data_IF_754993820748
#
_entry.id   IF_754993820748
#
_cell.length_a   1.000
_cell.length_b   1.000
_cell.length_c   1.000
_cell.angle_alpha   90.00
_cell.angle_beta   90.00
_cell.angle_gamma   90.00
#
_symmetry.space_group_name_H-M   'P 1'
#
loop_
_entity.id
_entity.type
_entity.pdbx_description
1 polymer ?
#
# COMPACT_ATOMS: atom_id res chain seq x y z
N UNK A 1 -18.26 17.03 21.56
CA UNK A 1 -16.99 17.76 20.38
C UNK A 1 -16.33 16.66 19.90
N UNK A 2 -16.94 16.17 18.76
CA UNK A 2 -16.26 15.22 18.31
C UNK A 2 -14.90 15.97 16.92
N UNK A 3 -14.19 15.36 17.48
CA UNK A 3 -12.63 15.43 16.61
C UNK A 3 -12.61 14.96 15.44
N UNK A 4 -12.88 15.83 14.27
CA UNK A 4 -12.94 15.51 12.84
C UNK A 4 -11.64 16.06 12.66
N UNK A 5 -10.35 14.71 12.76
CA UNK A 5 -9.53 14.84 12.39
C UNK A 5 -9.29 14.91 10.40
N UNK A 6 -8.96 15.94 9.99
CA UNK A 6 -8.66 16.16 8.68
C UNK A 6 -7.86 15.39 7.96
N UNK A 7 -7.86 14.41 7.27
CA UNK A 7 -6.79 13.51 6.45
C UNK A 7 -6.10 14.82 5.23
N UNK A 8 -4.95 15.54 5.95
CA UNK A 8 -4.19 16.03 4.69
C UNK A 8 -3.18 15.31 4.88
N UNK A 9 -2.84 14.24 4.13
CA UNK A 9 -2.24 13.10 3.33
C UNK A 9 -1.32 14.13 3.13
N UNK A 10 -0.62 15.26 3.05
CA UNK A 10 0.79 16.01 2.71
C UNK A 10 2.15 14.70 2.01
N UNK A 11 2.87 14.65 1.27
CA UNK A 11 4.14 14.02 1.15
C UNK A 11 4.93 14.82 2.17
N UNK A 12 4.88 14.94 3.24
CA UNK A 12 5.96 15.34 4.10
C UNK A 12 7.31 14.17 4.57
N UNK A 13 7.81 14.05 3.76
CA UNK A 13 9.79 13.35 4.55
C UNK A 13 9.06 13.76 6.04
N UNK A 14 9.14 12.28 6.35
CA UNK A 14 8.50 12.26 7.90
C UNK A 14 9.75 12.14 8.55
N UNK A 15 10.29 13.24 9.35
CA UNK A 15 11.36 13.13 10.04
C UNK A 15 11.27 12.45 11.42
N UNK A 16 12.88 11.65 11.46
CA UNK A 16 12.76 10.75 12.55
C UNK A 16 12.44 11.44 14.38
N UNK A 17 11.55 10.62 14.83
CA UNK A 17 11.97 11.88 16.45
C UNK A 17 13.07 11.85 16.95
N UNK A 18 13.05 12.76 17.85
CA UNK A 18 14.84 12.70 18.34
C UNK A 18 14.66 11.53 19.34
N UNK A 19 13.34 10.59 20.20
CA UNK A 19 13.33 9.51 20.77
C UNK A 19 13.83 8.28 19.93
N UNK A 20 12.88 8.42 18.29
CA UNK A 20 13.74 7.73 17.38
C UNK A 20 15.10 7.49 16.86
N UNK A 21 15.36 8.30 17.03
CA UNK A 21 16.93 9.00 16.41
C UNK A 21 17.22 7.86 17.97
N UNK A 22 17.70 8.43 19.16
CA UNK A 22 18.34 8.15 20.43
C UNK A 22 18.31 5.96 20.43
N UNK A 23 16.91 6.02 19.76
CA UNK A 23 16.20 4.20 19.78
C UNK A 23 16.96 3.41 18.82
N UNK A 24 17.36 4.52 17.48
CA UNK A 24 18.31 3.50 16.74
C UNK A 24 19.87 3.56 16.74
N UNK A 25 20.33 4.34 18.14
CA UNK A 25 21.68 4.83 18.00
C UNK A 25 22.02 3.59 19.47
N UNK A 26 21.02 2.99 19.88
CA UNK A 26 21.57 1.79 20.80
C UNK A 26 21.43 0.68 20.45
N UNK A 27 22.67 0.48 21.02
CA UNK A 27 22.78 -1.18 19.82
C UNK A 27 21.72 -2.39 20.32
N UNK A 28 21.47 -1.88 21.92
CA UNK A 28 20.82 -2.80 22.61
C UNK A 28 19.05 -3.30 21.48
N UNK A 29 18.58 -1.60 21.18
CA UNK A 29 17.68 -1.51 20.50
C UNK A 29 17.53 -1.19 19.00
N UNK A 30 18.05 -0.71 18.59
CA UNK A 30 18.40 -0.82 16.67
C UNK A 30 18.20 -1.92 16.15
N UNK A 31 18.65 -2.89 16.19
CA UNK A 31 18.80 -4.43 15.62
C UNK A 31 17.18 -4.65 15.63
N UNK A 32 16.58 -4.93 16.48
CA UNK A 32 15.18 -5.64 17.14
C UNK A 32 14.22 -4.53 16.51
N UNK A 33 13.98 -3.65 16.51
CA UNK A 33 13.21 -2.47 16.29
C UNK A 33 13.73 -2.65 14.64
N UNK A 34 14.03 -2.18 14.34
CA UNK A 34 14.76 -2.17 12.40
C UNK A 34 14.06 -3.72 12.08
N UNK A 35 14.49 -4.82 12.84
CA UNK A 35 13.67 -6.07 11.60
C UNK A 35 12.48 -5.86 12.47
N UNK A 36 11.79 -5.60 13.44
CA UNK A 36 10.59 -5.36 13.38
C UNK A 36 9.24 -4.47 12.53
N UNK A 37 9.94 -3.67 12.06
CA UNK A 37 9.44 -2.52 11.24
C UNK A 37 9.29 -3.04 10.01
N UNK A 38 11.15 -3.80 9.52
CA UNK A 38 10.71 -4.60 8.46
C UNK A 38 9.81 -5.71 7.96
N UNK A 39 9.54 -6.69 9.42
CA UNK A 39 8.63 -7.97 9.53
C UNK A 39 7.66 -7.37 9.44
N UNK A 40 7.02 -6.08 9.98
CA UNK A 40 6.07 -5.48 10.39
C UNK A 40 5.31 -5.35 8.66
N UNK A 41 6.37 -5.01 7.61
CA UNK A 41 5.70 -4.70 5.61
C UNK A 41 5.32 -6.32 5.56
N UNK A 42 5.56 -7.09 6.37
CA UNK A 42 5.42 -8.57 5.54
C UNK A 42 4.54 -8.97 6.35
N UNK A 43 4.14 -9.10 7.71
CA UNK A 43 2.92 -9.65 8.09
C UNK A 43 1.12 -9.29 7.66
N UNK A 44 0.80 -10.52 7.36
CA UNK A 44 -0.37 -11.01 7.03
C UNK A 44 -1.80 -9.86 7.13
N UNK A 45 -1.45 -8.52 7.17
CA UNK A 45 -2.21 -7.63 8.00
C UNK A 45 -2.03 -5.94 7.15
N UNK A 46 -2.82 -6.15 6.40
CA UNK A 46 -2.65 -4.86 5.29
C UNK A 46 -2.49 -3.68 5.91
N UNK A 47 -3.15 -3.31 6.77
CA UNK A 47 -3.07 -2.55 8.09
C UNK A 47 -2.22 -2.14 8.62
N UNK A 48 -1.24 -2.82 9.30
CA UNK A 48 -0.22 -3.31 9.90
C UNK A 48 0.76 -2.63 8.75
N UNK A 49 1.31 -3.82 7.59
CA UNK A 49 2.60 -3.37 6.89
C UNK A 49 2.02 -1.55 6.13
N UNK A 50 0.65 -1.34 6.03
CA UNK A 50 0.85 -0.04 5.40
C UNK A 50 0.79 1.00 6.30
N UNK A 51 1.11 1.20 8.01
CA UNK A 51 1.57 1.87 8.62
C UNK A 51 2.69 1.47 8.59
N UNK A 52 3.46 0.26 8.68
CA UNK A 52 4.98 0.35 8.38
C UNK A 52 5.69 0.81 7.74
N UNK A 53 5.20 0.97 6.38
CA UNK A 53 5.80 2.08 5.87
C UNK A 53 6.20 3.20 5.67
N UNK A 54 5.37 3.96 6.67
CA UNK A 54 5.81 5.67 7.61
C UNK A 54 6.42 5.16 8.59
N UNK A 55 7.29 4.48 8.68
CA UNK A 55 8.13 4.27 9.92
C UNK A 55 9.43 3.76 8.88
N UNK A 56 9.16 3.17 8.11
CA UNK A 56 10.30 2.35 7.07
C UNK A 56 11.29 3.13 6.66
N UNK A 57 11.02 4.30 5.99
CA UNK A 57 11.35 5.15 5.15
C UNK A 57 12.39 6.62 5.93
N UNK A 58 12.05 6.79 6.79
CA UNK A 58 12.73 7.41 8.12
C UNK A 58 13.84 6.89 8.53
N UNK A 59 13.89 5.27 8.94
CA UNK A 59 14.69 4.04 9.75
C UNK A 59 15.50 4.22 9.16
N UNK A 60 15.53 3.82 7.57
CA UNK A 60 16.48 3.62 6.83
C UNK A 60 17.06 4.81 6.43
N UNK A 61 17.20 5.97 6.42
CA UNK A 61 17.26 7.10 6.37
C UNK A 61 18.36 7.57 7.28
N UNK A 62 17.84 7.39 8.66
CA UNK A 62 19.06 7.63 10.06
C UNK A 62 19.69 6.33 9.78
N UNK A 63 19.84 4.92 9.94
CA UNK A 63 20.89 4.30 9.61
C UNK A 63 21.51 4.51 8.58
N UNK A 64 21.33 4.69 8.15
CA UNK A 64 22.26 5.18 6.28
C UNK A 64 23.30 6.80 6.78
N UNK A 65 22.50 7.94 7.40
CA UNK A 65 22.92 8.54 7.91
C UNK A 65 24.20 8.54 9.21
N UNK A 66 23.50 7.61 9.86
CA UNK A 66 24.61 7.13 11.12
C UNK A 66 26.11 6.16 10.13
N UNK A 67 25.87 5.39 8.98
CA UNK A 67 26.36 4.43 8.37
C UNK A 67 26.79 3.11 9.08
N UNK A 68 25.05 2.51 9.61
CA UNK A 68 25.42 1.60 9.91
C UNK A 68 24.63 0.47 9.11
N UNK A 69 24.35 0.73 8.23
CA UNK A 69 24.55 -0.17 7.04
C UNK A 69 25.16 -1.12 6.54
N UNK A 70 25.23 -2.27 6.09
CA UNK A 70 26.08 -3.15 5.78
C UNK A 70 25.40 -3.39 4.36
N UNK A 71 26.27 -4.06 3.23
CA UNK A 71 25.58 -4.46 2.31
C UNK A 71 24.64 -5.96 2.27
N UNK A 72 24.52 -6.40 3.30
CA UNK A 72 23.28 -7.61 3.32
C UNK A 72 22.40 -7.36 4.15
N UNK A 73 22.07 -6.17 5.15
CA UNK A 73 21.09 -5.55 5.84
C UNK A 73 20.53 -4.58 4.88
N UNK A 74 21.53 -3.83 3.31
CA UNK A 74 20.11 -3.59 2.44
C UNK A 74 19.56 -4.04 1.35
N UNK A 75 20.69 -5.15 0.97
CA UNK A 75 19.99 -5.99 0.24
C UNK A 75 18.57 -6.70 1.10
N UNK A 76 18.62 -7.04 2.41
CA UNK A 76 17.29 -7.60 2.78
C UNK A 76 16.70 -6.73 3.33
N UNK A 77 16.81 -5.32 3.59
CA UNK A 77 15.96 -4.13 3.23
C UNK A 77 15.16 -3.86 2.29
N UNK A 78 15.90 -4.29 0.69
CA UNK A 78 15.11 -4.46 -0.23
C UNK A 78 14.64 -5.16 -0.55
N UNK A 79 14.85 -6.66 -0.14
CA UNK A 79 13.84 -7.21 -0.58
C UNK A 79 12.56 -7.23 0.44
N UNK A 80 12.55 -7.34 1.56
CA UNK A 80 11.93 -7.09 2.19
C UNK A 80 10.70 -6.06 1.82
N UNK A 81 10.90 -4.73 1.04
CA UNK A 81 9.70 -3.94 0.55
C UNK A 81 9.20 -4.94 -0.79
N UNK A 82 10.00 -5.59 -1.54
CA UNK A 82 9.48 -6.23 -2.98
C UNK A 82 8.75 -7.42 -2.49
N UNK A 83 9.05 -8.20 -1.08
CA UNK A 83 7.94 -9.12 -0.28
C UNK A 83 6.65 -8.58 -0.14
N UNK A 84 6.73 -7.32 0.50
CA UNK A 84 5.72 -6.86 0.64
C UNK A 84 4.83 -6.36 -0.27
N UNK A 85 4.81 -5.98 -1.73
CA UNK A 85 4.88 -5.69 -2.61
C UNK A 85 4.08 -7.14 -3.21
N UNK A 86 4.90 -8.30 -2.91
CA UNK A 86 4.00 -9.50 -3.81
C UNK A 86 3.01 -9.82 -2.44
N UNK A 87 2.94 -9.40 -1.40
CA UNK A 87 2.14 -9.56 -0.33
C UNK A 87 1.01 -8.67 0.18
N UNK A 88 0.96 -7.97 -0.31
CA UNK A 88 0.16 -6.94 -0.26
C UNK A 88 -0.53 -5.84 -1.52
N UNK A 89 0.72 -6.20 -2.18
CA UNK A 89 0.25 -5.35 -3.90
C UNK A 89 -1.07 -5.38 -4.58
N UNK A 90 -1.69 -6.45 -4.08
CA UNK A 90 -3.55 -6.59 -4.44
C UNK A 90 -4.47 -5.16 -4.13
N UNK A 91 -4.11 -4.46 -2.51
CA UNK A 91 -4.87 -3.89 -2.79
C UNK A 91 -3.92 -2.29 -2.85
N UNK A 92 -4.65 -1.47 -3.51
CA UNK A 92 -4.15 -0.32 -4.24
C UNK A 92 -3.66 0.69 -3.30
N UNK A 93 -4.33 1.13 -1.73
CA UNK A 93 -3.48 1.94 -1.08
C UNK A 93 -2.04 1.28 -0.80
N UNK A 94 -2.20 0.09 0.08
CA UNK A 94 -0.40 -0.65 -0.04
C UNK A 94 0.35 -0.49 -1.21
N UNK A 95 -0.05 -0.62 -2.89
CA UNK A 95 0.93 -0.74 -3.71
C UNK A 95 0.76 0.59 -3.41
N UNK A 96 0.12 1.55 -3.87
CA UNK A 96 1.12 2.77 -3.53
C UNK A 96 1.77 3.02 -2.84
N UNK A 97 1.25 2.93 -1.39
CA UNK A 97 2.64 3.27 -0.68
C UNK A 97 4.27 2.80 -0.96
N UNK A 98 3.70 1.16 -0.82
CA UNK A 98 4.75 0.32 -1.28
C UNK A 98 5.74 0.35 -2.26
N UNK A 99 5.57 1.44 -3.82
CA UNK A 99 6.29 1.87 -4.55
C UNK A 99 6.43 2.88 -4.16
N UNK A 100 5.60 3.84 -3.27
CA UNK A 100 6.93 5.05 -2.83
C UNK A 100 7.86 5.05 -1.97
N UNK A 101 7.86 3.76 -0.59
CA UNK A 101 8.72 3.09 -0.02
C UNK A 101 9.87 2.49 -0.60
N UNK A 102 9.73 1.90 -1.58
CA UNK A 102 10.84 1.19 -2.55
C UNK A 102 11.78 1.98 -3.53
N UNK A 103 11.12 2.99 -4.47
CA UNK A 103 11.77 3.95 -4.71
C UNK A 103 12.61 4.92 -3.84
N UNK A 104 12.02 5.49 -2.70
CA UNK A 104 12.90 6.26 -1.39
C UNK A 104 13.96 5.27 -0.71
N UNK A 105 13.78 3.73 -0.59
CA UNK A 105 14.51 3.09 -0.12
C UNK A 105 15.71 2.67 -1.39
N UNK A 106 15.38 2.62 -2.56
CA UNK A 106 16.25 2.28 -3.44
C UNK A 106 17.12 3.63 -3.90
N UNK A 107 16.90 4.99 -3.82
CA UNK A 107 17.42 6.47 -4.01
C UNK A 107 18.67 6.11 -2.27
N UNK A 108 18.17 6.05 -1.76
CA UNK A 108 18.88 5.52 -0.37
C UNK A 108 19.90 5.29 -0.05
N UNK A 109 19.75 3.62 -0.75
CA UNK A 109 20.63 2.64 -0.59
C UNK A 109 21.71 2.43 -1.96
N UNK A 110 21.01 1.88 -3.16
CA UNK A 110 21.75 2.80 -3.68
C UNK A 110 23.21 3.29 -4.52
N UNK A 111 22.99 4.62 -4.05
CA UNK A 111 24.59 5.63 -4.28
C UNK A 111 25.70 4.49 -3.22
N UNK A 112 25.30 3.71 -2.19
CA UNK A 112 26.58 3.56 -1.13
C UNK A 112 26.50 1.93 -1.40
N UNK A 113 25.44 1.36 -2.18
CA UNK A 113 25.34 -0.32 -1.80
C UNK A 113 25.34 -0.83 -3.07
N UNK A 114 26.24 -1.47 -4.15
CA UNK A 114 26.23 -1.61 -5.59
C UNK A 114 25.64 -2.89 -5.52
N UNK A 115 25.18 -3.99 -4.82
CA UNK A 115 24.89 -5.03 -4.78
C UNK A 115 23.44 -5.09 -4.41
N UNK A 116 22.68 -3.94 -4.52
CA UNK A 116 21.05 -4.00 -5.09
C UNK A 116 20.89 -4.21 -6.05
N UNK A 117 21.58 -3.83 -7.25
CA UNK A 117 20.94 -4.17 -8.49
C UNK A 117 20.89 -5.73 -8.47
N UNK A 118 21.87 -6.52 -7.77
CA UNK A 118 21.55 -7.80 -7.39
C UNK A 118 20.20 -8.38 -7.16
N UNK A 119 19.88 -7.67 -6.08
CA UNK A 119 18.50 -8.02 -5.71
C UNK A 119 17.09 -7.77 -6.65
N UNK A 120 17.53 -6.46 -7.23
CA UNK A 120 16.59 -6.37 -8.74
C UNK A 120 16.90 -7.26 -9.85
N UNK A 121 17.52 -7.56 -9.91
CA UNK A 121 17.61 -8.66 -11.14
C UNK A 121 16.69 -9.67 -10.33
N UNK A 122 17.03 -10.36 -9.05
CA UNK A 122 16.10 -11.62 -9.32
C UNK A 122 14.73 -11.38 -9.10
N UNK A 123 13.65 -10.04 -9.47
CA UNK A 123 13.00 -10.09 -10.25
C UNK A 123 12.42 -10.75 -11.32
N UNK A 124 11.66 -11.82 -11.31
CA UNK A 124 10.98 -12.43 -12.83
C UNK A 124 10.64 -11.67 -13.48
N UNK A 125 11.13 -11.47 -14.86
CA UNK A 125 11.17 -10.31 -16.18
C UNK A 125 11.61 -9.09 -15.82
N UNK A 126 12.33 -9.05 -15.11
CA UNK A 126 13.36 -7.64 -14.99
C UNK A 126 13.36 -6.95 -16.22
N UNK A 127 13.25 -5.39 -16.79
CA UNK A 127 14.13 -5.25 -17.83
C UNK A 127 15.62 -4.68 -17.24
N UNK A 128 16.28 -5.02 -17.36
CA UNK A 128 17.88 -4.33 -17.40
C UNK A 128 17.38 -2.73 -17.46
N UNK A 129 17.06 -2.71 -18.82
CA UNK A 129 16.94 -1.52 -19.71
C UNK A 129 15.90 -0.02 -18.67
N UNK A 130 15.07 -0.60 -18.02
CA UNK A 130 14.55 0.42 -17.33
C UNK A 130 14.98 0.27 -16.05
N UNK A 131 16.31 -0.69 -15.66
CA UNK A 131 16.61 -0.71 -14.48
C UNK A 131 17.76 0.34 -14.29
N UNK A 132 18.47 0.53 -15.76
CA UNK A 132 19.36 1.01 -16.03
C UNK A 132 18.82 2.84 -16.19
N UNK A 133 17.47 2.89 -16.74
CA UNK A 133 16.90 4.60 -16.56
C UNK A 133 16.45 4.92 -15.05
N UNK A 134 15.81 3.66 -14.31
CA UNK A 134 16.20 4.14 -12.99
C UNK A 134 17.17 4.55 -12.14
N UNK A 135 18.31 4.02 -12.04
CA UNK A 135 19.69 4.19 -12.07
C UNK A 135 20.30 5.67 -12.22
N UNK A 136 20.07 5.97 -13.54
CA UNK A 136 20.26 7.49 -14.36
C UNK A 136 19.35 8.36 -13.94
N UNK A 137 18.17 8.22 -13.62
CA UNK A 137 17.20 9.24 -12.96
C UNK A 137 17.72 9.60 -11.25
N UNK A 138 18.21 8.60 -10.79
CA UNK A 138 18.39 8.66 -9.09
C UNK A 138 19.90 9.36 -9.20
N UNK A 139 20.70 9.19 -9.78
CA UNK A 139 22.41 9.40 -9.98
C UNK A 139 22.39 11.07 -10.40
N UNK A 140 21.82 11.64 -11.35
CA UNK A 140 21.39 12.73 -11.95
C UNK A 140 20.62 13.62 -10.36
N UNK A 141 21.65 14.35 -10.05
CA UNK A 141 21.53 15.01 -9.32
C UNK A 141 21.05 16.78 -9.55
N UNK A 142 20.47 16.77 -10.91
CA UNK A 142 20.08 17.96 -11.56
C UNK A 142 18.63 18.56 -11.47
N UNK A 143 17.67 16.97 -11.44
CA UNK A 143 16.05 17.46 -11.17
C UNK A 143 16.23 17.14 -10.28
N UNK A 144 15.51 18.00 -9.66
CA UNK A 144 14.21 18.19 -8.06
C UNK A 144 12.74 18.43 -8.58
N UNK A 145 11.92 17.93 -8.39
CA UNK A 145 10.24 18.16 -8.61
C UNK A 145 9.56 17.12 -8.78
N UNK A 146 8.17 17.20 -8.51
CA UNK A 146 6.86 16.06 -8.53
C UNK A 146 7.01 15.61 -10.09
N UNK A 147 7.50 15.68 -11.01
CA UNK A 147 7.77 15.01 -12.41
C UNK A 147 8.31 14.11 -12.19
N UNK A 148 9.51 14.17 -11.38
CA UNK A 148 10.75 12.91 -11.64
C UNK A 148 10.61 12.17 -10.22
N UNK A 149 9.74 12.49 -9.78
CA UNK A 149 9.30 11.72 -8.45
C UNK A 149 8.32 10.71 -8.98
N UNK A 150 7.37 11.08 -9.69
CA UNK A 150 6.59 10.60 -10.45
C UNK A 150 6.92 9.43 -11.64
N UNK A 151 8.24 10.16 -12.53
CA UNK A 151 8.75 9.19 -13.26
C UNK A 151 9.75 7.73 -12.57
N UNK A 152 10.47 7.98 -11.57
CA UNK A 152 10.91 6.86 -10.78
C UNK A 152 9.88 6.30 -10.32
N UNK A 153 8.81 6.53 -9.67
CA UNK A 153 7.81 5.26 -9.53
C UNK A 153 7.15 4.86 -10.58
N UNK A 154 6.82 5.34 -11.76
CA UNK A 154 6.35 4.51 -12.79
C UNK A 154 7.31 3.80 -13.53
N UNK A 155 8.60 4.19 -13.11
CA UNK A 155 9.70 2.71 -13.74
C UNK A 155 9.45 1.87 -12.49
N UNK A 156 9.49 2.48 -11.20
CA UNK A 156 9.94 1.23 -10.00
C UNK A 156 8.40 0.35 -10.40
N UNK A 157 7.23 0.76 -10.75
CA UNK A 157 5.80 0.05 -10.77
C UNK A 157 6.48 -0.85 -11.77
N UNK A 158 6.92 -0.73 -13.18
CA UNK A 158 7.19 -1.80 -14.23
C UNK A 158 8.04 -2.23 -13.65
N UNK A 159 8.82 -2.43 -13.47
CA UNK A 159 9.72 -3.12 -12.55
C UNK A 159 9.28 -4.28 -11.83
N UNK A 160 8.62 -3.72 -11.19
CA UNK A 160 7.92 -4.95 -10.03
C UNK A 160 6.91 -5.44 -10.22
N UNK A 161 6.20 -5.43 -11.75
CA UNK A 161 4.64 -5.38 -11.81
C UNK A 161 4.33 -6.88 -12.03
N UNK A 162 4.99 -7.73 -11.86
CA UNK A 162 4.85 -8.92 -11.87
C UNK A 162 5.13 -9.57 -10.39
N UNK A 163 5.56 -8.95 -9.28
CA UNK A 163 5.78 -8.91 -7.91
C UNK A 163 4.17 -8.87 -7.30
N UNK A 164 3.57 -8.18 -8.33
CA UNK A 164 2.31 -7.22 -7.33
C UNK A 164 1.14 -8.56 -7.28
N UNK A 165 1.18 -8.89 -5.98
CA UNK A 165 -0.11 -9.71 -5.93
C UNK A 165 -1.19 -9.96 -6.56
N UNK A 166 -1.70 -11.15 -7.03
CA UNK A 166 -2.88 -10.99 -7.35
C UNK A 166 -3.86 -11.76 -6.23
N UNK A 167 -5.64 -11.30 -6.14
CA UNK A 167 -5.59 -11.80 -5.30
C UNK A 167 -6.65 -13.30 -5.59
N UNK A 168 -6.76 -14.02 -4.51
CA UNK A 168 -7.06 -15.09 -4.84
C UNK A 168 -8.36 -15.00 -5.24
N UNK A 169 -9.24 -14.23 -5.49
CA UNK A 169 -10.56 -14.12 -6.00
C UNK A 169 -10.29 -13.83 -7.24
N UNK A 170 -9.21 -13.44 -7.70
CA UNK A 170 -8.53 -13.63 -9.77
C UNK A 170 -8.23 -14.66 -10.30
N UNK A 171 -7.50 -15.25 -8.82
CA UNK A 171 -6.67 -16.94 -9.21
C UNK A 171 -7.42 -17.55 -10.06
N UNK A 172 -8.50 -17.67 -9.06
CA UNK A 172 -9.81 -18.42 -9.09
C UNK A 172 -11.00 -18.34 -10.03
N UNK A 173 -11.07 -17.15 -10.63
CA UNK A 173 -11.62 -16.91 -11.64
C UNK A 173 -11.52 -17.19 -12.85
N UNK A 174 -12.59 -18.58 -13.21
CA UNK A 174 -12.75 -18.78 -14.42
C UNK A 174 -12.64 -17.56 -15.55
N UNK A 175 -12.06 -17.01 -16.29
CA UNK A 175 -11.85 -16.14 -17.12
C UNK A 175 -13.05 -16.80 -17.88
N UNK A 176 -14.86 -16.82 -17.69
CA UNK A 176 -15.79 -17.08 -18.54
C UNK A 176 -15.73 -15.57 -19.56
N UNK A 177 -14.95 -15.42 -20.01
CA UNK A 177 -14.82 -14.50 -21.62
C UNK A 177 -16.89 -14.69 -22.49
N UNK A 178 -17.79 -14.69 -21.56
CA UNK A 178 -18.96 -14.94 -22.13
C UNK A 178 -19.02 -14.09 -23.98
N UNK A 179 -18.91 -13.92 -24.52
CA UNK A 179 -18.74 -13.13 -25.84
C UNK A 179 -19.82 -12.63 -26.51
N UNK A 180 -21.40 -12.92 -25.47
CA UNK A 180 -22.69 -12.30 -25.80
C UNK A 180 -23.71 -12.87 -24.87
N UNK A 181 -23.46 -12.12 -23.51
CA UNK A 181 -24.61 -11.94 -23.02
C UNK A 181 -26.17 -11.70 -23.31
N UNK A 182 -26.73 -12.80 -23.53
CA UNK A 182 -28.34 -12.29 -23.86
C UNK A 182 -28.46 -11.25 -22.50
N UNK A 183 -29.01 -9.67 -23.31
CA UNK A 183 -29.76 -9.00 -22.08
C UNK A 183 -30.40 -8.99 -21.17
N UNK A 184 -30.34 -9.74 -19.99
CA UNK A 184 -31.48 -9.76 -18.54
C UNK A 184 -32.35 -9.11 -18.77
N UNK A 185 -33.52 -9.11 -18.85
CA UNK A 185 -34.82 -8.41 -18.88
C UNK A 185 -35.39 -8.16 -17.35
N UNK A 186 -34.80 -7.45 -16.54
CA UNK A 186 -34.41 -7.21 -14.87
C UNK A 186 -36.04 -6.73 -15.05
N UNK A 187 -37.18 -7.59 -14.74
CA UNK A 187 -38.74 -6.86 -14.50
C UNK A 187 -38.26 -5.66 -13.31
N UNK A 188 -38.67 -4.34 -14.76
CA UNK A 188 -37.98 -3.19 -13.60
C UNK A 188 -39.23 -3.61 -12.18
N UNK A 189 -38.39 -3.10 -11.29
CA UNK A 189 -39.14 -2.96 -9.61
C UNK A 189 -40.00 -2.14 -9.95
N UNK A 190 -41.25 -2.50 -9.24
CA UNK A 190 -42.67 -1.15 -9.40
C UNK A 190 -41.63 -0.38 -8.26
N UNK A 191 -41.43 0.70 -8.22
CA UNK A 191 -41.85 1.90 -6.99
C UNK A 191 -42.73 1.14 -5.94
N UNK A 192 -42.28 1.09 -5.13
CA UNK A 192 -43.24 0.94 -3.58
C UNK A 192 -44.11 2.12 -4.12
N UNK A 193 -45.42 2.48 -3.87
CA UNK A 193 -46.48 3.48 -3.99
C UNK A 193 -45.44 4.23 -2.25
N UNK A 194 -45.36 5.53 -2.28
CA UNK A 194 -45.04 6.44 -1.77
C UNK A 194 -46.27 6.22 -0.64
N UNK A 195 -46.20 5.99 0.20
CA UNK A 195 -46.89 5.95 1.72
C UNK A 195 -48.17 7.02 2.13
N UNK A 196 -47.44 7.98 1.43
CA UNK A 196 -47.75 9.00 2.17
C UNK A 196 -49.26 9.35 1.29
N UNK A 197 -49.78 8.66 0.08
CA UNK A 197 -51.00 9.00 -0.87
C UNK A 197 -52.07 8.23 -0.47
N UNK A 198 -52.35 7.26 0.47
CA UNK A 198 -52.99 6.45 0.69
C UNK A 198 -53.22 7.16 2.82
N UNK A 199 -54.62 7.26 2.61
CA UNK A 199 -55.08 8.26 3.75
C UNK A 199 -55.78 7.07 4.70
N UNK A 200 -55.66 5.77 4.01
CA UNK A 200 -56.29 4.67 4.93
C UNK A 200 -55.36 3.80 4.96
N UNK A 201 -54.59 3.41 5.76
CA UNK A 201 -53.36 2.30 6.01
C UNK A 201 -53.85 1.29 6.92
N UNK A 202 -55.11 1.52 7.35
CA UNK A 202 -55.86 0.65 8.66
C UNK A 202 -54.64 0.21 9.68
N UNK A 203 -53.59 1.41 9.93
CA UNK A 203 -53.06 1.10 10.81
C UNK A 203 -53.45 1.59 12.10
N UNK A 204 -54.96 2.13 12.24
CA UNK A 204 -55.75 2.55 13.20
C UNK A 204 -56.38 1.04 13.69
N UNK A 205 -56.49 0.39 13.21
CA UNK A 205 -57.30 -1.26 13.35
C UNK A 205 -56.20 -2.14 14.21
N UNK A 206 -54.77 -1.43 14.29
CA UNK A 206 -53.79 -2.82 14.78
C UNK A 206 -54.12 -2.34 16.02
N UNK A 207 -54.64 -1.21 16.74
CA UNK A 207 -54.40 -0.69 18.04
C UNK A 207 -55.87 -0.68 18.39
N UNK A 208 -56.71 -1.32 17.42
CA UNK A 208 -58.00 -1.60 18.59
C UNK A 208 -58.08 -3.01 19.48
N UNK A 209 -57.93 -2.56 20.31
CA UNK A 209 -58.25 -3.98 21.23
C UNK A 209 -59.55 -4.52 21.07
N UNK A 210 -59.32 -6.02 20.80
CA UNK A 210 -60.63 -6.37 20.77
C UNK A 210 -61.20 -6.60 22.31
N UNK A 211 -62.08 -5.90 22.30
CA UNK A 211 -63.40 -6.46 23.55
C UNK A 211 -63.69 -7.99 22.95
N UNK A 212 -62.93 -8.82 23.58
CA UNK A 212 -63.60 -9.89 23.19
C UNK A 212 -64.52 -10.41 24.86
N UNK A 213 -65.63 -10.82 24.65
CA UNK A 213 -66.24 -11.25 25.78
C UNK A 213 -67.24 -10.03 26.67
N UNK A 214 -68.80 -10.24 26.69
CA UNK A 214 -69.85 -11.08 26.93
C UNK A 214 -70.66 -11.27 25.86
#
# INVERSE_FOLDING_TARGET
>A
MECTRTNTAAIQAEVMSELGTLVLRNEATCQPISLCVLRALCWNDSKASMQATYLAGPMVRQLSSDGSLTPDVAAHIMTSVLQALQLHGQHEANQGSLLVLGVQLYEILRPTFPNIIEVMNQIPNCSLQELQKLDEKILSTNQKGNKLEKAKKDIFRRLTSQLVGQSMGQLFRKEVRIIDLPKLEVPRRQKPARVDESNDIGLCKLFQTEENNV
#
